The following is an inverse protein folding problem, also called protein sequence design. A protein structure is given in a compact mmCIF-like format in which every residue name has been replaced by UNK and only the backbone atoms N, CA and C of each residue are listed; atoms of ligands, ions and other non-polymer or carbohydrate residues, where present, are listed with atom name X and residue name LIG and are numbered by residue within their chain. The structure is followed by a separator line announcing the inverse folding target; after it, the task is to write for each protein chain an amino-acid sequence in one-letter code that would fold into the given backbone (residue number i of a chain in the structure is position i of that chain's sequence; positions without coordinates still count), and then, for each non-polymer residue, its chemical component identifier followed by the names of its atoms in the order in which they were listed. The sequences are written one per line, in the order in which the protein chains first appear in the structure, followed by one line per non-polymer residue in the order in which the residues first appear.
data_IF_019838467898
#
_entry.id   IF_019838467898
#
_cell.length_a   1.000
_cell.length_b   1.000
_cell.length_c   1.000
_cell.angle_alpha   90.00
_cell.angle_beta   90.00
_cell.angle_gamma   90.00
#
_symmetry.space_group_name_H-M   'P 1'
#
loop_
_entity.id
_entity.type
_entity.pdbx_description
1 polymer ?
#
# COMPACT_ATOMS: atom_id res chain seq x y z
N UNK A 1 -0.86 -10.06 -17.24
CA UNK A 1 -0.24 -10.24 -16.37
C UNK A 1 -0.11 -8.62 -15.41
N UNK A 2 -1.18 -8.88 -14.36
CA UNK A 2 -0.89 -7.86 -13.38
C UNK A 2 -1.80 -8.00 -12.61
N UNK A 3 -2.21 -8.99 -11.76
CA UNK A 3 -2.63 -9.48 -10.82
C UNK A 3 -2.28 -9.79 -9.45
N UNK A 4 -1.11 -9.41 -9.75
CA UNK A 4 -0.04 -10.03 -8.33
C UNK A 4 0.41 -8.72 -7.70
N UNK A 5 0.68 -7.57 -8.32
CA UNK A 5 0.94 -6.46 -7.68
C UNK A 5 0.10 -5.90 -6.28
N UNK A 6 -1.10 -6.09 -6.59
CA UNK A 6 -2.21 -5.75 -5.39
C UNK A 6 -1.67 -5.94 -4.44
N UNK A 7 -1.26 -6.93 -4.44
CA UNK A 7 -0.99 -8.05 -2.91
C UNK A 7 0.48 -7.70 -2.35
N UNK A 8 1.27 -6.64 -3.58
CA UNK A 8 2.16 -7.14 -2.95
C UNK A 8 3.37 -8.12 -2.74
N UNK A 9 2.85 -9.34 -3.54
CA UNK A 9 3.86 -10.40 -3.50
C UNK A 9 5.26 -9.92 -3.81
N UNK A 10 6.37 -10.96 -3.37
CA UNK A 10 7.90 -10.51 -3.40
C UNK A 10 7.93 -10.43 -4.96
N UNK A 11 8.70 -9.69 -5.16
CA UNK A 11 8.94 -9.09 -6.80
C UNK A 11 7.91 -8.58 -7.93
N UNK A 12 6.49 -8.61 -7.18
CA UNK A 12 5.71 -7.77 -7.96
C UNK A 12 5.51 -6.33 -8.18
N UNK A 13 6.53 -5.64 -7.38
CA UNK A 13 6.31 -4.15 -7.24
C UNK A 13 7.96 -3.75 -7.56
N UNK A 14 7.42 -3.00 -8.56
CA UNK A 14 8.41 -2.08 -9.27
C UNK A 14 8.93 -1.11 -8.39
N UNK A 15 10.08 -1.01 -8.11
CA UNK A 15 11.10 -0.46 -7.01
C UNK A 15 10.68 1.50 -7.49
N UNK A 16 11.50 1.34 -8.77
CA UNK A 16 11.26 2.90 -9.13
C UNK A 16 9.69 3.83 -8.85
N UNK A 17 8.80 2.67 -8.96
CA UNK A 17 7.52 3.38 -8.82
C UNK A 17 7.25 3.49 -7.58
N UNK A 18 7.81 2.71 -6.28
CA UNK A 18 7.49 2.74 -4.82
C UNK A 18 8.32 3.75 -4.25
N UNK A 19 9.52 3.43 -4.33
CA UNK A 19 10.49 4.19 -3.54
C UNK A 19 9.89 5.66 -2.94
N UNK A 20 10.05 6.13 -1.90
CA UNK A 20 9.58 7.36 -1.21
C UNK A 20 8.47 7.80 -1.32
N UNK A 21 6.98 6.81 -1.68
CA UNK A 21 5.95 6.92 -1.59
C UNK A 21 5.73 5.98 -0.42
N UNK A 22 3.63 6.17 0.27
CA UNK A 22 3.27 5.04 0.79
C UNK A 22 2.53 3.84 -0.34
N UNK A 23 2.59 2.49 -0.27
CA UNK A 23 1.79 2.15 -1.10
C UNK A 23 0.71 1.58 -0.15
N UNK A 24 -0.22 1.04 -1.26
CA UNK A 24 -1.44 0.56 -0.79
C UNK A 24 -1.41 -1.19 -1.55
N UNK A 25 -1.81 -1.87 -0.28
CA UNK A 25 -1.86 -3.56 -1.01
C UNK A 25 -2.89 -3.91 -0.64
N UNK A 26 -3.95 -5.02 -1.26
CA UNK A 26 -5.09 -5.83 -1.19
C UNK A 26 -4.72 -6.58 -0.47
N UNK A 27 -5.74 -7.33 0.58
CA UNK A 27 -5.25 -8.56 1.27
C UNK A 27 -6.81 -9.61 0.25
N UNK A 28 -6.18 -9.61 -0.76
CA UNK A 28 -7.83 -10.75 -1.43
C UNK A 28 -6.98 -12.12 -1.32
N UNK A 29 -5.92 -12.60 -1.58
CA UNK A 29 -5.67 -13.79 -1.64
C UNK A 29 -4.55 -14.19 -0.02
N UNK A 30 -4.64 -15.30 0.80
CA UNK A 30 -4.03 -15.19 2.08
C UNK A 30 -2.77 -16.06 1.75
N UNK A 31 -2.64 -16.60 0.62
CA UNK A 31 -1.04 -17.26 0.11
C UNK A 31 0.35 -16.01 0.91
N UNK A 32 -0.06 -15.15 1.19
CA UNK A 32 1.41 -13.83 1.64
C UNK A 32 0.89 -13.28 2.82
N UNK A 33 1.20 -13.69 3.78
CA UNK A 33 0.83 -13.27 4.93
C UNK A 33 1.00 -11.42 5.24
N UNK A 34 0.40 -10.58 5.88
CA UNK A 34 0.63 -9.11 6.01
C UNK A 34 1.95 -9.12 6.18
N UNK A 35 2.81 -9.69 7.23
CA UNK A 35 3.95 -9.77 7.93
C UNK A 35 5.11 -9.61 6.57
N UNK A 36 4.80 -10.58 5.83
CA UNK A 36 5.78 -10.80 4.67
C UNK A 36 5.12 -9.29 3.73
N UNK A 37 3.93 -8.83 3.20
CA UNK A 37 3.37 -7.58 2.45
C UNK A 37 4.38 -6.74 2.82
N UNK A 38 4.19 -6.25 4.39
CA UNK A 38 4.93 -5.38 4.87
C UNK A 38 6.49 -5.66 4.69
N UNK A 39 7.38 -6.37 4.99
CA UNK A 39 8.72 -6.66 4.61
C UNK A 39 9.36 -6.07 2.76
N UNK A 40 8.01 -7.17 2.27
CA UNK A 40 8.19 -7.10 0.60
C UNK A 40 8.55 -5.18 0.69
N UNK A 41 7.07 -4.46 1.13
CA UNK A 41 7.45 -3.08 0.60
C UNK A 41 8.35 -2.04 1.24
N UNK A 42 8.84 -2.62 2.36
CA UNK A 42 9.55 -1.67 3.15
C UNK A 42 11.06 -2.19 2.77
N UNK A 43 11.40 -3.09 2.20
CA UNK A 43 13.17 -3.40 1.18
C UNK A 43 12.64 -2.71 -0.12
N UNK A 44 11.42 -2.66 -0.84
CA UNK A 44 11.75 -1.00 -1.68
C UNK A 44 12.05 -0.08 -1.20
N UNK A 45 11.85 0.30 -0.18
CA UNK A 45 12.46 2.12 0.51
C UNK A 45 10.95 3.08 0.27
N UNK A 46 9.75 2.36 0.55
CA UNK A 46 8.70 2.51 0.21
C UNK A 46 8.65 3.55 1.45
N UNK A 47 8.09 4.87 2.16
CA UNK A 47 7.61 5.30 3.10
C UNK A 47 6.37 4.57 4.32
N UNK A 48 5.92 4.06 3.51
CA UNK A 48 4.85 2.96 4.75
C UNK A 48 4.16 2.18 3.57
N UNK A 49 3.47 1.36 4.38
CA UNK A 49 1.86 0.94 3.78
C UNK A 49 0.78 0.92 4.76
N UNK A 50 -0.03 1.03 3.30
CA UNK A 50 -1.57 0.71 3.88
C UNK A 50 -2.09 -0.63 3.72
N UNK A 51 -2.43 -1.57 4.12
CA UNK A 51 -3.12 -2.95 4.02
C UNK A 51 -4.52 -2.79 4.25
N UNK A 52 -5.47 -3.24 2.69
CA UNK A 52 -6.54 -3.24 2.99
C UNK A 52 -6.83 -5.07 3.19
N UNK A 53 -7.69 -5.28 4.33
CA UNK A 53 -7.64 -6.73 4.55
C UNK A 53 -9.20 -6.25 5.94
N UNK A 54 -10.37 -7.36 5.56
CA UNK A 54 -11.10 -7.59 6.48
C UNK A 54 -11.16 -8.21 7.45
N UNK A 55 -10.51 -9.13 7.07
CA UNK A 55 -10.28 -10.62 8.23
C UNK A 55 -9.35 -10.24 9.17
N UNK A 56 -8.24 -9.57 9.23
CA UNK A 56 -7.45 -9.17 10.48
C UNK A 56 -7.77 -8.05 11.07
N UNK A 57 -8.28 -7.27 10.51
CA UNK A 57 -8.89 -5.97 10.81
C UNK A 57 -9.05 -5.67 12.11
N UNK A 58 -8.73 -5.20 13.05
CA UNK A 58 -8.16 -4.20 14.23
C UNK A 58 -7.97 -5.86 15.09
N UNK A 59 -7.05 -6.31 14.52
CA UNK A 59 -5.87 -7.93 15.14
C UNK A 59 -4.77 -6.93 15.71
N UNK A 60 -3.99 -6.90 16.59
CA UNK A 60 -3.35 -6.21 16.71
C UNK A 60 -1.51 -6.25 16.18
N UNK A 61 -0.94 -5.94 15.36
CA UNK A 61 0.02 -6.38 14.48
C UNK A 61 1.62 -5.31 15.10
N UNK A 62 2.33 -5.82 14.96
CA UNK A 62 3.86 -5.42 15.45
C UNK A 62 4.74 -5.47 14.00
N UNK A 63 4.25 -4.04 13.87
CA UNK A 63 5.32 -3.26 12.30
C UNK A 63 6.84 -2.89 12.61
N UNK A 64 7.34 -3.03 13.71
CA UNK A 64 8.30 -2.47 14.64
C UNK A 64 8.19 -0.27 13.77
N UNK A 65 9.41 -0.17 13.63
CA UNK A 65 9.99 1.15 13.06
C UNK A 65 9.37 1.44 11.76
N UNK A 66 8.25 0.70 11.12
CA UNK A 66 8.04 1.06 9.55
C UNK A 66 6.29 1.53 9.44
N UNK A 67 6.06 2.48 8.99
CA UNK A 67 4.71 2.76 9.04
C UNK A 67 3.86 2.07 8.13
N UNK A 68 3.10 1.54 8.82
CA UNK A 68 1.98 0.69 8.52
C UNK A 68 0.96 0.59 9.08
N UNK A 69 -0.30 0.87 8.50
CA UNK A 69 -2.14 0.47 8.76
C UNK A 69 -2.41 -0.31 8.20
N UNK A 70 -3.87 -1.08 8.59
CA UNK A 70 -4.45 -1.62 8.47
C UNK A 70 -5.77 -1.32 8.22
N UNK A 71 -6.40 -1.13 6.78
CA UNK A 71 -7.84 -0.77 6.94
C UNK A 71 -8.96 -1.80 6.48
N UNK A 72 -10.54 -1.72 6.81
CA UNK A 72 -10.79 -2.56 6.37
C UNK A 72 -11.30 -2.20 4.47
N UNK A 73 -12.53 -3.30 4.05
CA UNK A 73 -12.48 -3.00 2.42
C UNK A 73 -13.73 -1.69 2.31
N UNK A 74 -14.44 -1.21 3.13
CA UNK A 74 -15.06 -0.08 3.35
C UNK A 74 -14.12 1.38 3.22
N UNK A 75 -13.19 1.35 3.70
CA UNK A 75 -12.46 2.40 4.19
C UNK A 75 -11.49 2.29 2.86
N UNK A 76 -10.70 0.86 2.68
CA UNK A 76 -9.59 0.75 1.52
C UNK A 76 -10.12 1.33 0.23
N UNK A 77 -11.82 0.92 0.03
CA UNK A 77 -11.50 1.63 -1.22
C UNK A 77 -11.79 3.35 -1.72
N UNK A 78 -12.52 3.49 -0.61
CA UNK A 78 -12.25 5.08 -0.55
C UNK A 78 -10.66 5.86 -0.53
N UNK A 79 -10.28 4.96 -0.31
CA UNK A 79 -8.69 5.27 -0.71
C UNK A 79 -7.97 4.88 -1.97
N UNK A 80 -8.46 3.98 -2.28
CA UNK A 80 -8.27 3.68 -3.81
C UNK A 80 -9.50 4.64 -4.55
N UNK A 81 -10.56 5.35 -5.07
CA UNK A 81 -10.83 6.02 -5.61
C UNK A 81 -10.68 7.35 -5.17
N UNK A 82 -9.75 7.65 -4.19
CA UNK A 82 -9.22 8.98 -4.10
C UNK A 82 -7.73 8.75 -5.27
N UNK A 83 -7.13 7.89 -4.58
CA UNK A 83 -6.14 7.65 -5.16
C UNK A 83 -6.02 7.52 -7.05
N UNK A 84 -7.09 6.99 -7.52
CA UNK A 84 -7.33 6.82 -8.89
C UNK A 84 -8.22 8.07 -9.38
N UNK A 85 -8.64 9.11 -8.48
CA UNK A 85 -9.45 10.35 -8.70
C UNK A 85 -8.45 11.26 -8.64
N UNK A 86 -7.42 11.19 -8.04
CA UNK A 86 -6.17 12.15 -8.28
C UNK A 86 -5.15 12.27 -8.85
N UNK A 87 -5.93 12.28 -10.09
CA UNK A 87 -4.58 13.07 -11.49
C UNK A 87 -4.04 13.87 -11.02
N UNK A 88 -2.63 13.50 -10.11
CA UNK A 88 -1.55 14.43 -10.33
C UNK A 88 -0.67 15.55 -11.21
N UNK A 89 -1.89 15.35 -12.52
CA UNK A 89 -1.46 16.02 -13.67
C UNK A 89 -2.17 17.68 -13.23
N UNK A 90 -3.30 17.85 -12.43
CA UNK A 90 -3.51 19.72 -12.30
C UNK A 90 -2.52 20.19 -10.82
N UNK A 91 -2.01 19.58 -10.15
CA UNK A 91 -0.92 20.19 -9.72
C UNK A 91 0.10 20.71 -9.36
N UNK A 92 0.48 20.56 -10.70
CA UNK A 92 1.91 21.70 -10.91
C UNK A 92 1.18 22.23 -12.32
N UNK A 93 1.09 23.88 -11.83
CA UNK A 93 1.79 24.76 -11.80
C UNK A 93 1.35 25.68 -10.78
N UNK A 94 2.36 26.40 -9.88
CA UNK A 94 2.68 26.92 -9.34
C UNK A 94 1.75 27.37 -7.66
N UNK A 95 2.43 26.75 -6.83
CA UNK A 95 2.43 27.54 -5.54
C UNK A 95 3.93 27.36 -4.69
N UNK A 96 4.12 28.62 -3.83
CA UNK A 96 5.50 28.58 -3.55
C UNK A 96 5.04 28.67 -1.68
N UNK A 97 5.88 27.50 -1.12
CA UNK A 97 6.36 27.63 0.34
C UNK A 97 7.91 27.62 0.40
#
# INVERSE_FOLDING_TARGET
MGEHSQNCYPGSLDQKKVVGKIVVCVDDDPAVSRRIKKLVVADTKAKGLILIDEAEKGLPFDSGIFPFTEVGNTAGFQILEYINSTNLIYWLPEWPF
#
